data_IF_638386674953
#
_entry.id   IF_638386674953
#
_cell.length_a   1.000
_cell.length_b   1.000
_cell.length_c   1.000
_cell.angle_alpha   90.00
_cell.angle_beta   90.00
_cell.angle_gamma   90.00
#
_symmetry.space_group_name_H-M   'P 1'
#
loop_
_entity.id
_entity.type
_entity.pdbx_description
1 polymer ?
#
# COMPACT_ATOMS: atom_id res chain seq x y z
N UNK A 1 -5.12 12.13 16.88
CA UNK A 1 -5.14 11.56 16.02
C UNK A 1 -6.06 9.79 16.05
N UNK A 2 -7.49 9.58 15.26
CA UNK A 2 -8.46 8.92 15.52
C UNK A 2 -8.34 7.42 14.77
N UNK A 3 -8.46 6.64 15.63
CA UNK A 3 -8.61 5.25 14.81
C UNK A 3 -10.31 5.04 14.21
N UNK A 4 -10.69 4.74 13.12
CA UNK A 4 -11.14 4.10 12.11
C UNK A 4 -11.05 2.99 11.24
N UNK A 5 -12.42 2.80 10.69
CA UNK A 5 -12.49 1.78 10.41
C UNK A 5 -12.49 1.72 8.82
N UNK A 6 -12.54 2.97 8.47
CA UNK A 6 -12.20 3.81 6.77
C UNK A 6 -11.29 4.72 7.26
N UNK A 7 -10.87 5.26 5.97
CA UNK A 7 -9.06 6.63 6.10
C UNK A 7 -9.76 6.95 4.75
N UNK A 8 -10.86 8.81 4.79
CA UNK A 8 -10.54 9.11 3.75
C UNK A 8 -9.86 10.82 3.98
N UNK A 9 -9.41 11.14 2.57
CA UNK A 9 -9.01 12.15 2.78
C UNK A 9 -9.87 13.39 3.02
N UNK A 10 -10.27 14.24 3.50
CA UNK A 10 -10.79 15.53 3.63
C UNK A 10 -10.12 16.80 4.13
N UNK A 11 -9.26 16.88 3.15
CA UNK A 11 -8.43 17.83 2.34
C UNK A 11 -7.19 17.82 2.06
N UNK A 12 -7.24 19.13 1.00
CA UNK A 12 -6.19 18.99 0.55
C UNK A 12 -4.34 18.71 0.80
N UNK A 13 -4.05 19.57 2.07
CA UNK A 13 -3.21 18.54 2.90
C UNK A 13 -2.92 17.72 3.81
N UNK A 14 -4.03 16.68 3.62
CA UNK A 14 -4.15 15.33 4.21
C UNK A 14 -3.57 14.38 3.28
N UNK A 15 -2.45 13.68 3.17
CA UNK A 15 -2.10 12.50 2.55
C UNK A 15 -2.33 10.98 3.37
N UNK A 16 -2.44 10.26 2.32
CA UNK A 16 -2.45 8.55 3.09
C UNK A 16 -1.25 8.14 2.81
N UNK A 17 -0.84 7.29 4.13
CA UNK A 17 0.66 6.39 4.05
C UNK A 17 0.90 5.06 4.82
N UNK A 18 1.35 4.81 4.46
CA UNK A 18 1.21 2.97 4.70
C UNK A 18 2.33 2.82 5.58
N UNK A 19 2.41 2.59 7.28
CA UNK A 19 3.72 2.31 7.73
C UNK A 19 2.96 1.01 9.08
N UNK A 20 4.41 0.47 9.27
CA UNK A 20 3.91 -0.89 9.98
C UNK A 20 2.61 -1.79 9.61
N UNK A 21 2.42 -2.01 8.76
CA UNK A 21 0.99 -2.57 8.18
C UNK A 21 -0.13 -1.92 8.51
N UNK A 22 -0.36 -0.67 9.20
CA UNK A 22 -1.53 0.14 8.98
C UNK A 22 -1.94 1.40 8.26
N UNK A 23 -2.75 1.70 7.66
CA UNK A 23 -3.11 3.10 6.66
C UNK A 23 -3.18 4.27 7.62
N UNK A 24 -2.74 5.26 7.34
CA UNK A 24 -2.43 6.79 8.10
C UNK A 24 -3.24 7.69 7.38
N UNK A 25 -3.94 8.68 7.71
CA UNK A 25 -3.94 10.10 7.11
C UNK A 25 -3.21 10.84 8.12
N UNK A 26 -2.31 11.63 7.49
CA UNK A 26 -1.64 12.80 7.77
C UNK A 26 -2.02 14.10 7.58
N UNK A 27 -1.82 15.14 8.49
CA UNK A 27 -2.69 16.51 7.34
C UNK A 27 -1.29 17.36 8.21
N UNK A 28 -0.52 18.57 7.26
CA UNK A 28 0.29 19.21 7.66
C UNK A 28 -0.17 20.13 8.22
N UNK A 29 -1.87 20.19 8.11
CA UNK A 29 -2.47 21.86 7.91
C UNK A 29 -3.19 22.06 9.45
N UNK A 30 -4.02 20.70 9.68
CA UNK A 30 -4.85 20.47 10.69
C UNK A 30 -4.51 19.26 11.74
N UNK A 31 -4.58 19.21 13.07
CA UNK A 31 -3.69 17.58 13.54
C UNK A 31 -5.49 17.00 13.86
N UNK A 32 -6.52 17.58 13.74
CA UNK A 32 -7.71 17.11 13.71
C UNK A 32 -8.01 15.92 12.89
N UNK A 33 -7.32 16.22 11.55
CA UNK A 33 -7.75 15.60 10.16
C UNK A 33 -6.82 13.72 10.23
N UNK A 34 -5.84 13.95 11.58
CA UNK A 34 -4.87 12.94 11.42
C UNK A 34 -5.85 11.56 12.17
N UNK A 35 -5.91 10.52 11.14
CA UNK A 35 -6.27 9.09 11.33
C UNK A 35 -5.68 7.99 10.69
N UNK A 36 -6.01 6.54 11.91
CA UNK A 36 -5.62 5.33 11.90
C UNK A 36 -6.64 4.45 10.92
N UNK A 37 -6.07 4.31 10.31
CA UNK A 37 -6.78 2.59 9.89
C UNK A 37 -5.66 1.60 10.41
N UNK A 38 -6.71 0.62 11.05
CA UNK A 38 -6.00 -0.68 11.46
C UNK A 38 -6.78 -1.64 10.39
N UNK A 39 -5.14 -2.22 9.48
CA UNK A 39 -5.56 -3.10 8.95
C UNK A 39 -5.58 -4.62 9.72
N UNK A 40 -7.02 -5.09 9.61
CA UNK A 40 -7.34 -6.11 10.18
C UNK A 40 -6.38 -7.07 9.14
N UNK A 41 -5.53 -7.72 9.37
CA UNK A 41 -4.88 -8.90 8.35
C UNK A 41 -6.26 -9.86 8.56
N UNK A 42 -6.93 -9.80 7.28
CA UNK A 42 -8.08 -10.57 6.77
C UNK A 42 -7.85 -11.90 6.68
N UNK A 43 -6.17 -12.20 6.16
CA UNK A 43 -5.58 -13.25 6.98
C UNK A 43 -4.13 -13.38 5.98
N UNK A 44 -3.36 -14.24 5.89
CA UNK A 44 -1.48 -14.50 6.09
C UNK A 44 -1.59 -14.81 4.46
N UNK A 45 -3.14 -14.47 3.62
CA UNK A 45 -2.79 -15.36 2.38
C UNK A 45 -1.99 -14.20 1.42
N UNK A 46 -0.86 -14.83 0.62
CA UNK A 46 0.11 -14.43 0.19
C UNK A 46 1.63 -13.79 1.03
N UNK A 47 1.75 -14.99 1.59
CA UNK A 47 3.60 -15.34 1.08
C UNK A 47 3.17 -16.29 -0.39
N UNK A 48 3.25 -15.40 -1.02
CA UNK A 48 4.03 -15.98 -3.10
C UNK A 48 4.69 -15.33 -3.46
N UNK A 49 6.45 -15.84 -3.26
CA UNK A 49 6.87 -15.23 -3.95
C UNK A 49 6.74 -15.09 -5.61
N UNK A 50 6.51 -13.99 -6.14
CA UNK A 50 6.32 -13.74 -7.96
C UNK A 50 7.61 -15.14 -8.45
N UNK A 51 7.39 -15.68 -9.15
CA UNK A 51 8.24 -16.56 -10.00
C UNK A 51 8.37 -15.60 -11.70
N UNK A 52 9.43 -14.50 -11.61
CA UNK A 52 9.91 -13.85 -12.63
C UNK A 52 11.41 -14.12 -12.89
N UNK A 53 12.15 -14.48 -13.73
CA UNK A 53 11.61 -14.54 -15.27
C UNK A 53 12.25 -15.18 -15.98
N UNK A 54 12.06 -15.86 -17.42
CA UNK A 54 12.37 -16.15 -18.27
C UNK A 54 13.39 -15.62 -18.91
N UNK A 55 14.63 -15.73 -19.22
CA UNK A 55 15.17 -14.91 -20.14
C UNK A 55 15.88 -15.99 -21.54
N UNK A 56 15.29 -14.84 -22.46
CA UNK A 56 15.85 -15.40 -24.24
C UNK A 56 15.76 -16.01 -24.68
N UNK A 57 14.35 -16.24 -25.79
CA UNK A 57 14.39 -16.78 -26.99
C UNK A 57 15.38 -16.55 -27.70
N UNK A 58 15.96 -17.00 -28.18
CA UNK A 58 16.87 -16.88 -29.22
C UNK A 58 16.54 -17.72 -30.34
N UNK A 59 15.74 -17.07 -31.59
CA UNK A 59 16.07 -17.89 -32.95
C UNK A 59 16.89 -17.89 -33.44
N UNK A 60 17.98 -18.71 -33.50
CA UNK A 60 19.03 -18.43 -34.52
C UNK A 60 18.52 -20.06 -35.55
N UNK A 61 17.56 -19.35 -36.63
CA UNK A 61 17.91 -19.96 -37.95
C UNK A 61 18.43 -18.91 -39.01
N UNK A 62 19.67 -19.13 -39.27
CA UNK A 62 20.36 -18.55 -40.08
C UNK A 62 21.75 -19.82 -40.47
N UNK A 63 21.20 -20.19 -41.61
CA UNK A 63 22.33 -21.16 -42.75
C UNK A 63 22.36 -22.97 -42.11
#
# INVERSE_FOLDING_TARGET
MKVRSSVKVMCDGCSVVRRKGRVYVVCSKNPKHKQVLLEIPLHWRRISPPHRDKVNGILTRST
#
